data_IF_578968445890
#
_entry.id   IF_578968445890
#
_cell.length_a   1.000
_cell.length_b   1.000
_cell.length_c   1.000
_cell.angle_alpha   90.00
_cell.angle_beta   90.00
_cell.angle_gamma   90.00
#
_symmetry.space_group_name_H-M   'P 1'
#
loop_
_entity.id
_entity.type
_entity.pdbx_description
1 polymer ?
#
# COMPACT_ATOMS: atom_id res chain seq x y z
N UNK A 1 17.18 -23.82 48.44
CA UNK A 1 17.79 -22.78 48.64
C UNK A 1 17.97 -22.60 46.87
N UNK A 2 17.44 -23.32 46.27
CA UNK A 2 17.72 -22.99 44.63
C UNK A 2 16.68 -22.67 43.84
N UNK A 3 15.84 -22.50 44.46
CA UNK A 3 14.31 -21.85 44.02
C UNK A 3 14.10 -19.89 43.90
N UNK A 4 14.60 -19.95 45.14
CA UNK A 4 14.68 -18.43 45.54
C UNK A 4 15.51 -17.54 44.59
N UNK A 5 16.81 -18.46 44.16
CA UNK A 5 17.80 -17.61 43.40
C UNK A 5 17.49 -17.95 42.05
N UNK A 6 16.75 -18.71 41.45
CA UNK A 6 15.86 -18.16 39.98
C UNK A 6 15.17 -17.22 40.20
N UNK A 7 13.97 -16.92 41.02
CA UNK A 7 13.05 -16.14 40.93
C UNK A 7 14.21 -14.73 40.58
N UNK A 8 15.04 -14.15 41.78
CA UNK A 8 15.96 -13.27 41.78
C UNK A 8 16.43 -13.01 40.03
N UNK A 9 16.89 -13.85 39.94
CA UNK A 9 17.30 -13.89 38.13
C UNK A 9 16.48 -13.27 37.02
N UNK A 10 15.71 -14.39 37.35
CA UNK A 10 14.28 -13.68 36.02
C UNK A 10 13.93 -12.39 36.23
N UNK A 11 13.56 -12.21 37.36
CA UNK A 11 13.57 -10.25 37.70
C UNK A 11 14.60 -9.16 37.27
N UNK A 12 15.71 -9.63 37.31
CA UNK A 12 17.11 -8.73 37.18
C UNK A 12 16.91 -8.14 35.32
N UNK A 13 17.04 -9.91 34.99
CA UNK A 13 16.42 -9.86 33.41
C UNK A 13 15.42 -8.91 33.17
N UNK A 14 14.14 -8.80 33.56
CA UNK A 14 13.37 -8.25 33.09
C UNK A 14 13.35 -6.84 33.49
N UNK A 15 14.10 -6.57 34.34
CA UNK A 15 14.63 -5.24 34.56
C UNK A 15 15.52 -4.72 33.93
N UNK A 16 16.40 -5.72 33.32
CA UNK A 16 17.80 -5.31 32.60
C UNK A 16 17.00 -4.60 30.87
N UNK A 17 15.97 -5.92 30.92
CA UNK A 17 15.73 -5.61 29.54
C UNK A 17 14.74 -4.35 29.28
N UNK A 18 14.05 -3.88 30.36
CA UNK A 18 13.18 -2.22 30.49
C UNK A 18 13.98 -1.44 30.53
N UNK A 19 15.12 -1.62 31.40
CA UNK A 19 16.19 -0.38 31.19
C UNK A 19 16.98 -0.40 29.80
N UNK A 20 17.27 -1.28 29.27
CA UNK A 20 17.69 -1.30 27.67
C UNK A 20 16.23 -0.26 26.75
N UNK A 21 15.17 -0.76 26.88
CA UNK A 21 14.13 -0.61 26.12
C UNK A 21 14.04 1.22 26.66
N UNK A 22 14.00 1.54 28.15
CA UNK A 22 13.78 2.93 28.04
C UNK A 22 14.85 3.75 27.52
N UNK A 23 16.09 3.29 27.53
CA UNK A 23 17.15 3.72 26.92
C UNK A 23 17.29 3.58 25.87
N UNK A 24 16.86 2.81 24.82
CA UNK A 24 16.61 3.26 23.18
C UNK A 24 15.38 3.86 23.42
N UNK A 25 14.50 4.08 24.03
CA UNK A 25 13.41 5.21 23.75
C UNK A 25 14.02 6.65 24.07
N UNK A 26 14.83 6.98 25.00
CA UNK A 26 15.38 8.08 25.25
C UNK A 26 16.54 8.10 23.92
N UNK A 27 17.02 7.55 23.24
CA UNK A 27 17.74 7.44 22.45
C UNK A 27 17.09 8.03 21.11
N UNK A 28 16.34 7.81 20.56
CA UNK A 28 14.93 8.62 19.85
C UNK A 28 15.17 10.09 20.00
N UNK A 29 15.67 10.29 19.46
CA UNK A 29 15.61 11.85 19.09
C UNK A 29 14.32 12.32 18.55
N UNK A 30 13.75 13.03 19.27
CA UNK A 30 12.13 13.91 19.22
C UNK A 30 12.94 15.36 18.62
N UNK A 31 12.86 14.80 17.16
CA UNK A 31 12.97 15.73 16.22
C UNK A 31 12.28 17.02 16.23
N UNK A 32 12.82 18.29 16.08
CA UNK A 32 12.01 19.38 16.18
C UNK A 32 11.15 19.06 15.09
N UNK A 33 9.83 18.55 15.15
CA UNK A 33 8.79 18.82 13.44
C UNK A 33 9.11 20.16 12.93
N UNK A 34 9.58 20.95 12.64
CA UNK A 34 9.05 22.21 11.54
C UNK A 34 8.78 21.54 10.21
N UNK A 35 7.30 21.60 10.19
CA UNK A 35 6.45 21.46 8.69
C UNK A 35 7.14 22.07 7.93
N UNK A 36 7.44 21.56 6.99
CA UNK A 36 8.10 22.13 5.79
C UNK A 36 6.89 23.43 5.46
N UNK A 37 6.81 24.01 4.43
CA UNK A 37 6.00 24.85 3.65
C UNK A 37 4.96 24.51 3.09
N UNK A 38 4.58 23.14 2.42
CA UNK A 38 4.06 22.49 2.11
C UNK A 38 2.87 21.72 2.97
N UNK A 39 3.88 20.79 4.16
CA UNK A 39 3.49 20.74 4.90
C UNK A 39 2.28 20.95 5.79
N UNK A 40 2.72 22.67 6.09
CA UNK A 40 2.03 23.70 6.67
C UNK A 40 0.14 23.96 6.06
N UNK A 41 -0.02 23.76 4.42
CA UNK A 41 -0.80 23.54 3.48
C UNK A 41 -2.11 22.52 4.05
N UNK A 42 -1.00 21.19 4.07
CA UNK A 42 -1.87 20.10 4.54
C UNK A 42 -1.62 19.99 5.98
N UNK A 43 -1.67 20.90 6.94
CA UNK A 43 -1.47 20.63 7.73
C UNK A 43 -2.26 19.52 9.02
N UNK A 44 -3.73 19.71 8.23
CA UNK A 44 -4.95 19.30 9.28
C UNK A 44 -5.77 18.03 8.58
N UNK A 45 -4.46 17.39 7.83
CA UNK A 45 -4.50 16.36 7.46
C UNK A 45 -3.32 15.11 7.54
N UNK A 46 -2.44 15.66 8.06
CA UNK A 46 -0.71 15.13 8.78
C UNK A 46 -1.41 13.58 9.22
N UNK A 47 -0.79 13.25 7.99
CA UNK A 47 -0.34 11.43 9.02
C UNK A 47 1.18 10.94 9.51
N UNK A 48 1.08 10.28 10.92
CA UNK A 48 2.28 10.40 11.13
C UNK A 48 2.51 8.49 11.61
N UNK A 49 3.13 8.24 10.95
CA UNK A 49 3.48 6.66 10.76
C UNK A 49 4.49 6.67 12.23
N UNK A 50 5.18 7.02 13.08
CA UNK A 50 5.70 6.79 14.25
C UNK A 50 4.49 6.99 15.30
N UNK A 51 3.51 8.11 15.69
CA UNK A 51 2.48 7.56 16.00
C UNK A 51 1.62 6.65 15.84
N UNK A 52 1.32 6.02 15.08
CA UNK A 52 0.78 5.05 14.58
C UNK A 52 0.89 3.66 15.26
N UNK A 53 2.45 3.24 14.79
CA UNK A 53 3.09 2.59 15.13
C UNK A 53 3.27 1.97 16.08
N UNK A 54 3.64 3.12 17.37
CA UNK A 54 3.52 2.95 18.67
C UNK A 54 2.07 2.64 19.43
N UNK A 55 1.02 2.91 18.86
CA UNK A 55 -0.39 2.56 19.06
C UNK A 55 -0.70 1.26 18.53
N UNK A 56 -0.18 0.81 17.71
CA UNK A 56 -0.77 -0.71 16.86
C UNK A 56 0.07 -1.56 17.25
N UNK A 57 1.58 -1.63 17.17
CA UNK A 57 2.69 -2.77 17.33
C UNK A 57 2.16 -2.95 19.17
N UNK A 58 2.12 -2.39 20.35
CA UNK A 58 1.46 -3.33 21.55
C UNK A 58 0.62 -3.99 21.49
N UNK A 59 -0.78 -3.11 20.51
CA UNK A 59 -1.91 -3.99 20.70
C UNK A 59 -2.22 -5.32 20.17
N UNK A 60 -1.22 -5.30 19.23
CA UNK A 60 -1.27 -6.89 18.27
C UNK A 60 -0.56 -7.56 18.66
N UNK A 61 0.98 -7.55 19.20
CA UNK A 61 1.67 -8.39 20.21
C UNK A 61 0.99 -9.00 21.15
N UNK A 62 0.05 -7.99 21.65
CA UNK A 62 -0.65 -9.17 22.96
C UNK A 62 -1.69 -9.65 22.74
N UNK A 63 -2.31 -9.59 21.48
CA UNK A 63 -3.26 -10.30 20.70
C UNK A 63 -2.52 -11.60 20.41
N UNK A 64 -1.31 -11.63 19.82
CA UNK A 64 -1.26 -12.85 18.94
C UNK A 64 -0.13 -13.27 20.74
N UNK A 65 -0.22 -13.58 21.66
CA UNK A 65 0.55 -13.98 22.83
C UNK A 65 -0.97 -14.29 23.72
N UNK A 66 -2.18 -13.87 23.25
CA UNK A 66 -3.35 -14.89 23.71
C UNK A 66 -4.19 -16.07 22.97
N UNK A 67 -3.82 -15.73 21.38
CA UNK A 67 -3.84 -17.00 20.60
C UNK A 67 -2.74 -17.72 20.77
N UNK A 68 -1.56 -17.93 21.61
CA UNK A 68 -0.67 -18.69 22.08
C UNK A 68 -1.27 -19.54 23.20
N UNK A 69 -2.27 -19.50 23.51
CA UNK A 69 -3.01 -20.12 24.72
C UNK A 69 -3.46 -21.73 24.26
N UNK A 70 -3.49 -22.59 24.52
CA UNK A 70 -3.82 -24.29 24.22
C UNK A 70 -5.49 -23.38 23.94
N UNK A 71 -6.36 -24.16 22.67
CA UNK A 71 -7.42 -23.68 23.01
C UNK A 71 -8.12 -22.83 21.51
N UNK A 72 -7.41 -21.78 21.26
CA UNK A 72 -7.85 -20.56 20.71
C UNK A 72 -7.40 -20.50 19.48
N UNK A 73 -6.69 -21.37 19.03
CA UNK A 73 -6.32 -21.36 17.73
C UNK A 73 -7.24 -22.09 16.92
N UNK A 74 -7.47 -21.42 15.73
CA UNK A 74 -8.67 -21.53 14.88
C UNK A 74 -7.64 -22.85 13.49
N UNK A 75 -8.91 -23.59 12.98
CA UNK A 75 -8.49 -24.15 12.60
C UNK A 75 -7.72 -24.00 10.91
N UNK A 76 -7.61 -24.14 10.19
CA UNK A 76 -7.57 -23.58 8.50
C UNK A 76 -8.81 -23.36 8.27
N UNK A 77 -9.44 -24.21 7.99
CA UNK A 77 -11.04 -24.22 7.34
C UNK A 77 -12.22 -23.18 8.01
N UNK A 78 -11.78 -22.85 9.43
CA UNK A 78 -11.90 -21.86 10.47
C UNK A 78 -11.46 -20.27 9.73
N UNK A 79 -10.41 -20.36 9.64
CA UNK A 79 -9.69 -19.21 8.95
C UNK A 79 -10.00 -18.39 7.98
N UNK A 80 -10.51 -19.34 6.84
CA UNK A 80 -11.11 -18.76 5.94
C UNK A 80 -12.29 -18.68 5.88
N UNK A 81 -13.16 -19.09 6.61
CA UNK A 81 -14.17 -18.50 7.07
C UNK A 81 -14.14 -17.04 7.64
N UNK A 82 -13.29 -16.91 8.21
CA UNK A 82 -13.14 -15.66 9.32
C UNK A 82 -12.54 -14.91 8.20
N UNK A 83 -12.14 -15.13 7.22
CA UNK A 83 -11.52 -13.59 6.57
C UNK A 83 -12.44 -12.89 5.44
N UNK A 84 -13.14 -14.77 5.46
CA UNK A 84 -14.29 -14.13 3.95
C UNK A 84 -15.58 -13.34 4.58
N UNK A 85 -16.21 -13.37 5.89
CA UNK A 85 -16.67 -12.58 6.74
C UNK A 85 -16.10 -11.44 6.99
N UNK A 86 -15.00 -11.54 7.09
CA UNK A 86 -14.04 -10.12 7.92
C UNK A 86 -14.54 -8.91 6.74
N UNK A 87 -13.87 -9.60 4.95
CA UNK A 87 -13.71 -8.99 4.11
C UNK A 87 -15.45 -8.23 3.47
N UNK A 88 -16.14 -9.07 3.80
CA UNK A 88 -17.52 -8.80 3.48
C UNK A 88 -18.31 -8.01 4.18
N UNK A 89 -17.85 -8.10 5.74
CA UNK A 89 -18.38 -7.38 7.18
C UNK A 89 -17.80 -5.74 6.43
N UNK A 90 -16.39 -5.82 6.11
CA UNK A 90 -15.85 -4.35 5.94
C UNK A 90 -16.89 -3.73 4.56
N UNK A 91 -17.09 -4.47 3.69
CA UNK A 91 -17.72 -3.67 2.31
C UNK A 91 -19.40 -3.61 2.35
N UNK A 92 -19.49 -4.16 3.71
CA UNK A 92 -21.32 -4.02 4.07
C UNK A 92 -21.37 -2.80 5.41
N UNK A 93 -20.37 -2.59 6.08
CA UNK A 93 -20.04 -1.42 6.31
C UNK A 93 -20.17 0.15 5.85
N UNK A 94 -18.73 -0.23 4.82
CA UNK A 94 -18.83 1.05 3.54
C UNK A 94 -19.94 1.64 2.86
N UNK A 95 -20.61 0.39 2.54
CA UNK A 95 -21.85 0.45 1.52
C UNK A 95 -23.21 1.39 2.36
N UNK A 96 -22.91 1.06 3.79
CA UNK A 96 -23.93 1.31 4.90
C UNK A 96 -23.39 3.05 5.17
N UNK A 97 -22.17 3.19 5.49
CA UNK A 97 -22.01 4.20 5.65
C UNK A 97 -22.02 5.59 4.76
N UNK A 98 -21.73 4.72 3.31
CA UNK A 98 -22.37 5.52 1.84
C UNK A 98 -24.13 5.92 2.05
N UNK A 99 -24.49 4.68 2.34
CA UNK A 99 -25.96 5.23 2.52
C UNK A 99 -26.55 6.08 3.00
N UNK A 100 -26.06 5.76 4.79
CA UNK A 100 -26.32 7.36 5.53
C UNK A 100 -26.19 8.45 4.91
N UNK A 101 -24.45 8.58 4.85
CA UNK A 101 -24.30 10.33 3.91
C UNK A 101 -24.80 10.75 2.89
N UNK A 102 -25.08 9.49 2.30
CA UNK A 102 -26.16 9.68 0.55
C UNK A 102 -27.95 10.22 0.75
N UNK A 103 -28.12 9.69 2.15
CA UNK A 103 -29.47 10.41 2.95
C UNK A 103 -29.08 11.43 3.44
N UNK A 104 -28.18 11.78 4.22
CA UNK A 104 -27.92 13.07 4.79
C UNK A 104 -27.53 14.22 3.73
N UNK A 105 -27.11 14.26 2.74
CA UNK A 105 -26.87 15.30 1.54
C UNK A 105 -28.07 15.63 0.72
N UNK A 106 -28.84 14.48 0.59
CA UNK A 106 -29.92 14.66 0.11
C UNK A 106 -31.01 15.46 0.94
N UNK A 107 -31.11 15.42 2.25
CA UNK A 107 -31.41 15.87 3.34
C UNK A 107 -31.27 17.33 3.47
N UNK A 108 -29.91 17.94 3.62
CA UNK A 108 -29.50 19.27 3.63
C UNK A 108 -30.01 19.59 2.33
N UNK A 109 -30.07 19.14 0.93
CA UNK A 109 -30.50 20.16 -0.03
C UNK A 109 -31.87 20.08 0.02
N UNK A 110 -32.68 19.35 0.36
CA UNK A 110 -34.04 19.68 0.35
C UNK A 110 -34.69 20.02 1.53
N UNK A 111 -33.79 20.59 2.46
CA UNK A 111 -34.36 21.68 3.68
C UNK A 111 -34.96 23.05 3.34
N UNK A 112 -34.28 23.70 1.84
CA UNK A 112 -35.00 24.43 1.21
C UNK A 112 -36.61 24.80 0.53
N UNK A 113 -36.54 23.76 0.43
CA UNK A 113 -38.19 23.00 -0.43
C UNK A 113 -39.41 22.86 0.69
N UNK A 114 -40.18 23.19 0.48
CA UNK A 114 -41.73 22.72 1.39
C UNK A 114 -42.07 21.42 1.62
N UNK A 115 -41.59 20.58 0.60
CA UNK A 115 -41.44 18.87 0.68
C UNK A 115 -40.10 18.76 2.45
N UNK A 116 -40.33 19.20 3.02
CA UNK A 116 -39.21 19.02 4.42
C UNK A 116 -39.96 18.38 5.58
N UNK A 117 -41.03 17.95 5.09
CA UNK A 117 -42.09 17.04 5.72
C UNK A 117 -41.28 15.89 5.91
N UNK A 118 -41.05 15.13 6.90
CA UNK A 118 -41.10 13.63 7.57
C UNK A 118 -39.95 12.71 6.85
N UNK A 119 -38.81 13.23 6.46
CA UNK A 119 -37.66 11.93 6.96
C UNK A 119 -36.91 11.71 8.15
N UNK A 120 -37.30 10.94 8.57
CA UNK A 120 -36.89 10.32 9.74
C UNK A 120 -35.56 10.02 9.69
N UNK A 121 -34.92 10.63 10.55
CA UNK A 121 -33.01 10.57 10.22
C UNK A 121 -32.45 8.63 10.25
N UNK A 122 -31.59 8.30 9.47
CA UNK A 122 -31.26 7.34 9.40
C UNK A 122 -30.61 6.93 10.52
N UNK A 123 -31.35 5.71 10.92
CA UNK A 123 -30.97 5.06 12.43
C UNK A 123 -29.39 4.13 11.89
N UNK A 124 -28.65 4.32 12.74
CA UNK A 124 -27.23 3.84 12.98
C UNK A 124 -27.19 2.89 13.49
N UNK A 125 -27.83 1.88 14.32
CA UNK A 125 -28.25 0.46 15.13
C UNK A 125 -27.15 -0.41 13.90
N UNK A 126 -27.99 -0.47 12.89
CA UNK A 126 -27.51 -1.58 11.41
C UNK A 126 -25.97 -1.16 11.38
N UNK A 127 -25.43 -0.37 11.12
CA UNK A 127 -24.15 0.01 11.23
C UNK A 127 -22.77 0.24 12.30
N UNK A 128 -23.70 0.46 13.91
CA UNK A 128 -22.72 0.09 14.22
C UNK A 128 -22.70 -1.41 14.99
N UNK A 129 -23.98 -2.47 14.82
CA UNK A 129 -23.66 -4.00 14.99
C UNK A 129 -22.57 -4.06 13.98
N UNK A 130 -22.89 -3.56 12.48
CA UNK A 130 -21.66 -4.14 11.62
C UNK A 130 -20.35 -3.85 11.73
N UNK A 131 -20.13 -2.68 12.65
CA UNK A 131 -18.75 -1.93 13.06
C UNK A 131 -18.26 -2.59 14.52
N UNK A 132 -19.54 -3.19 15.03
CA UNK A 132 -18.42 -4.20 16.08
C UNK A 132 -18.50 -5.80 15.94
N UNK A 133 -19.28 -6.37 14.71
CA UNK A 133 -18.88 -7.54 14.38
C UNK A 133 -17.42 -7.41 13.57
N UNK A 134 -17.11 -6.39 12.59
CA UNK A 134 -16.18 -5.63 12.26
C UNK A 134 -14.68 -5.68 12.72
N UNK A 135 -15.16 -5.43 14.28
CA UNK A 135 -13.88 -5.15 14.82
C UNK A 135 -13.02 -6.64 15.73
N UNK A 136 -14.76 -7.38 16.11
CA UNK A 136 -14.56 -8.11 16.58
C UNK A 136 -13.24 -9.24 15.85
N UNK A 137 -13.86 -9.65 14.58
CA UNK A 137 -13.48 -10.07 13.40
C UNK A 137 -12.00 -9.73 13.35
N UNK A 138 -11.52 -8.98 13.09
CA UNK A 138 -10.09 -8.21 12.48
C UNK A 138 -8.84 -8.56 12.68
N UNK A 139 -8.38 -9.08 14.35
CA UNK A 139 -7.74 -9.70 14.72
C UNK A 139 -7.44 -11.08 13.85
N UNK A 140 -8.66 -11.65 14.30
CA UNK A 140 -8.55 -13.01 13.96
C UNK A 140 -8.66 -13.47 12.17
N UNK A 141 -8.90 -12.12 12.13
CA UNK A 141 -8.42 -12.28 10.41
C UNK A 141 -7.06 -12.09 9.99
N UNK A 142 -6.41 -10.72 10.39
CA UNK A 142 -5.25 -10.83 10.25
C UNK A 142 -4.23 -11.39 10.30
N UNK A 143 -4.41 -12.73 11.66
CA UNK A 143 -4.00 -13.63 11.93
C UNK A 143 -3.69 -14.74 10.89
N UNK A 144 -5.03 -14.96 10.38
CA UNK A 144 -5.17 -16.00 9.53
C UNK A 144 -4.55 -16.08 8.48
N UNK A 145 -4.57 -14.63 7.45
CA UNK A 145 -3.50 -13.86 6.07
C UNK A 145 -2.50 -13.81 6.33
N UNK A 146 -1.93 -14.13 7.97
CA UNK A 146 -0.69 -14.17 8.19
C UNK A 146 0.12 -15.28 8.18
N UNK A 147 -0.99 -16.14 8.47
CA UNK A 147 -0.42 -17.44 8.92
C UNK A 147 -0.46 -18.62 7.57
N UNK A 148 -1.49 -17.84 6.56
CA UNK A 148 -1.42 -18.53 5.49
C UNK A 148 -0.34 -18.20 4.48
N UNK A 149 0.07 -16.58 4.60
CA UNK A 149 1.37 -16.34 3.71
C UNK A 149 3.05 -16.94 4.65
N UNK A 150 2.35 -17.10 5.32
CA UNK A 150 4.03 -17.27 6.34
C UNK A 150 4.53 -18.47 6.20
N UNK A 151 3.09 -19.58 6.02
CA UNK A 151 3.25 -21.29 5.70
C UNK A 151 4.00 -21.20 4.14
N UNK A 152 3.22 -20.19 3.24
CA UNK A 152 4.06 -20.27 1.92
C UNK A 152 5.86 -19.92 2.06
N UNK A 153 5.56 -19.12 2.40
CA UNK A 153 7.54 -18.49 2.55
C UNK A 153 8.53 -19.48 3.48
N UNK A 154 7.89 -20.27 4.24
CA UNK A 154 8.64 -21.52 4.69
C UNK A 154 8.92 -22.55 3.63
N UNK A 155 7.68 -22.64 3.06
CA UNK A 155 7.72 -23.75 2.06
C UNK A 155 8.56 -23.40 1.12
N UNK A 156 8.72 -22.02 0.65
CA UNK A 156 9.92 -21.50 -0.69
C UNK A 156 11.18 -21.07 0.42
N UNK A 157 11.41 -22.14 1.49
CA UNK A 157 12.78 -21.76 2.15
C UNK A 157 13.35 -19.91 2.71
N UNK A 158 12.57 -19.40 3.23
CA UNK A 158 12.75 -17.88 3.64
C UNK A 158 12.76 -18.32 5.40
N UNK A 159 12.62 -19.40 6.06
CA UNK A 159 13.00 -19.48 7.62
C UNK A 159 14.15 -19.43 7.46
N UNK A 160 14.57 -19.20 9.07
CA UNK A 160 15.97 -19.13 9.68
C UNK A 160 16.34 -19.93 10.11
N UNK A 161 17.30 -20.56 10.29
CA UNK A 161 17.88 -21.81 10.76
C UNK A 161 17.29 -22.65 12.30
N UNK A 162 16.48 -21.35 12.52
CA UNK A 162 15.43 -21.94 14.06
C UNK A 162 13.99 -22.12 13.09
N UNK A 163 13.80 -21.91 12.10
CA UNK A 163 12.68 -22.42 11.62
C UNK A 163 11.72 -21.20 11.48
N UNK A 164 11.94 -19.70 11.74
CA UNK A 164 10.48 -18.37 12.10
C UNK A 164 10.72 -17.59 10.47
N UNK A 165 10.36 -16.88 9.76
CA UNK A 165 10.49 -15.96 9.15
C UNK A 165 10.86 -14.69 9.25
N UNK A 166 11.67 -14.20 8.83
CA UNK A 166 12.44 -12.50 8.98
C UNK A 166 12.64 -12.27 7.68
N UNK A 167 11.47 -10.81 7.85
CA UNK A 167 11.02 -9.84 8.86
C UNK A 167 9.27 -10.99 9.08
N UNK A 168 8.75 -11.12 10.27
CA UNK A 168 7.37 -12.13 10.59
C UNK A 168 6.34 -11.20 9.52
N UNK A 169 5.18 -11.49 8.72
CA UNK A 169 4.82 -11.45 7.89
C UNK A 169 3.52 -10.46 9.19
N UNK A 170 3.45 -9.33 9.36
CA UNK A 170 2.97 -8.85 10.37
C UNK A 170 1.91 -7.55 9.37
N UNK A 171 0.76 -7.41 9.52
CA UNK A 171 -0.65 -6.13 8.84
C UNK A 171 -1.30 -6.21 9.84
N UNK A 172 -1.78 -4.98 9.29
CA UNK A 172 -3.37 -4.48 10.09
C UNK A 172 -4.21 -3.95 8.94
N UNK A 173 -4.78 -4.47 8.97
CA UNK A 173 -6.56 -4.16 8.37
C UNK A 173 -6.97 -2.76 8.44
N UNK A 174 -6.92 -1.45 8.30
CA UNK A 174 -7.16 -0.34 8.26
C UNK A 174 -7.20 0.26 6.56
N UNK A 175 -7.64 1.36 6.73
CA UNK A 175 -7.49 1.99 5.48
C UNK A 175 -5.83 2.73 5.70
N UNK A 176 -5.06 2.60 4.55
CA UNK A 176 -3.94 3.43 4.49
C UNK A 176 -4.23 4.78 4.18
N UNK A 177 -2.98 5.13 4.84
CA UNK A 177 -3.04 6.95 4.48
C UNK A 177 -3.06 7.37 3.41
N UNK A 178 -3.29 8.48 2.73
CA UNK A 178 -3.15 8.75 0.98
C UNK A 178 -2.33 9.52 1.01
N UNK A 179 -1.63 9.90 0.27
CA UNK A 179 -0.26 10.31 -0.49
C UNK A 179 -0.03 11.62 -1.51
N UNK A 180 0.34 12.64 -0.82
CA UNK A 180 0.59 13.76 -1.45
C UNK A 180 1.82 13.67 -2.06
N UNK A 181 1.36 13.91 -3.53
CA UNK A 181 2.77 13.77 -4.68
C UNK A 181 2.97 15.01 -4.90
N UNK A 182 3.86 15.45 -5.04
CA UNK A 182 4.65 16.78 -5.27
C UNK A 182 6.05 16.60 -6.79
N UNK A 183 5.83 17.23 -7.77
CA UNK A 183 6.45 16.87 -8.77
C UNK A 183 6.58 18.62 -9.09
N UNK A 184 7.65 19.05 -9.49
CA UNK A 184 7.91 20.32 -10.60
C UNK A 184 7.14 20.35 -11.75
N UNK A 185 6.53 21.98 -11.90
CA UNK A 185 6.16 21.83 -13.36
C UNK A 185 6.72 21.50 -14.53
N UNK A 186 8.26 21.57 -14.68
CA UNK A 186 9.23 21.74 -15.98
C UNK A 186 9.64 20.23 -16.52
N UNK A 187 9.60 19.42 -15.06
CA UNK A 187 9.61 18.09 -15.78
C UNK A 187 9.09 16.96 -14.84
N UNK A 188 8.96 15.92 -15.46
CA UNK A 188 7.92 14.96 -14.35
C UNK A 188 9.21 13.98 -13.61
N UNK A 189 9.24 14.30 -12.56
CA UNK A 189 9.92 14.15 -11.32
C UNK A 189 9.56 14.03 -9.84
N UNK A 190 9.50 12.99 -8.93
CA UNK A 190 8.97 13.12 -8.01
C UNK A 190 10.09 13.76 -6.97
N UNK A 191 9.79 15.18 -6.43
CA UNK A 191 10.39 15.82 -5.06
C UNK A 191 9.81 15.43 -3.91
N UNK A 192 8.82 15.38 -3.40
CA UNK A 192 8.28 14.58 -1.98
C UNK A 192 6.98 14.37 -2.26
N UNK A 193 7.33 13.34 -0.91
CA UNK A 193 5.85 12.89 -0.80
C UNK A 193 5.44 12.85 0.37
N UNK A 194 4.25 13.23 0.66
CA UNK A 194 3.64 13.15 2.17
C UNK A 194 2.44 12.59 2.40
N UNK A 195 2.59 11.87 3.47
CA UNK A 195 1.30 11.09 3.95
C UNK A 195 0.54 12.00 4.87
N UNK A 196 -0.98 11.69 4.06
CA UNK A 196 -2.46 12.49 4.57
C UNK A 196 -3.12 11.68 5.51
N UNK A 197 -4.32 12.10 6.26
CA UNK A 197 -5.45 11.25 6.46
C UNK A 197 -6.38 10.65 5.64
N UNK A 198 -6.59 9.08 5.88
CA UNK A 198 -7.24 8.38 4.50
C UNK A 198 -8.40 8.49 4.64
N UNK A 199 -9.84 9.57 5.20
CA UNK A 199 -10.72 10.17 5.15
C UNK A 199 -10.85 11.66 4.42
N UNK A 200 -9.85 11.82 3.43
CA UNK A 200 -9.61 13.47 3.16
C UNK A 200 -10.26 13.26 1.58
N UNK A 201 -11.15 14.59 2.18
CA UNK A 201 -12.30 14.50 0.78
C UNK A 201 -11.61 15.08 -0.46
N UNK A 202 -12.96 14.79 -1.67
CA UNK A 202 -12.20 15.19 -2.56
C UNK A 202 -11.92 16.94 -3.06
N UNK A 203 -13.09 17.49 -1.90
CA UNK A 203 -12.89 18.78 -2.30
C UNK A 203 -11.87 19.48 -1.31
N UNK A 204 -11.70 19.06 -0.51
CA UNK A 204 -10.19 19.41 0.20
C UNK A 204 -9.21 19.21 -0.37
N UNK A 205 -8.60 18.07 -0.67
CA UNK A 205 -7.57 16.89 -2.07
C UNK A 205 -6.99 18.53 -2.82
N UNK A 206 -8.20 18.82 -3.73
CA UNK A 206 -8.35 19.90 -4.86
C UNK A 206 -8.01 21.29 -3.99
N UNK A 207 -8.49 21.48 -2.98
CA UNK A 207 -7.99 22.98 -2.38
C UNK A 207 -6.29 22.82 -2.30
N UNK A 208 -5.63 22.09 -1.36
CA UNK A 208 -4.53 22.02 -0.85
C UNK A 208 -4.05 21.81 -2.19
N UNK A 209 -4.00 20.93 -3.15
CA UNK A 209 -3.16 21.04 -4.79
C UNK A 209 -3.46 22.25 -5.28
N UNK A 210 -4.39 23.06 -5.70
CA UNK A 210 -4.11 23.96 -6.13
C UNK A 210 -3.78 25.15 -5.18
N UNK A 211 -3.43 24.76 -3.63
CA UNK A 211 -2.93 26.06 -2.51
C UNK A 211 -1.66 25.66 -3.00
N UNK A 212 -0.97 24.42 -2.91
CA UNK A 212 0.67 24.05 -3.19
C UNK A 212 0.90 24.85 -5.20
N UNK A 213 -0.27 24.60 -6.02
CA UNK A 213 0.48 25.23 -7.16
C UNK A 213 0.78 26.64 -7.14
N UNK A 214 0.14 27.53 -6.20
CA UNK A 214 -0.43 29.43 -6.74
C UNK A 214 0.94 29.44 -5.64
N UNK A 215 1.23 28.82 -4.38
CA UNK A 215 2.04 29.11 -3.52
C UNK A 215 3.56 28.89 -3.85
N UNK A 216 3.50 27.93 -4.17
CA UNK A 216 5.33 26.72 -4.56
C UNK A 216 5.13 26.72 -5.87
N UNK A 217 4.51 27.22 -7.06
CA UNK A 217 4.65 26.41 -8.63
C UNK A 217 5.09 25.45 -8.77
N UNK A 218 4.72 24.15 -8.02
CA UNK A 218 4.06 22.88 -7.82
C UNK A 218 2.99 22.00 -8.20
N UNK A 219 3.19 21.79 -9.30
CA UNK A 219 2.39 20.37 -9.39
C UNK A 219 2.06 18.92 -8.16
N UNK A 220 0.83 19.16 -7.74
CA UNK A 220 0.87 18.17 -6.50
C UNK A 220 -0.85 17.37 -6.97
N UNK A 221 -0.64 16.11 -6.30
CA UNK A 221 -1.52 15.51 -7.21
C UNK A 221 -1.79 14.41 -5.29
N UNK A 222 -2.85 14.02 -4.97
CA UNK A 222 -3.28 13.47 -3.84
C UNK A 222 -3.63 11.77 -4.16
N UNK A 223 -3.98 10.65 -3.59
CA UNK A 223 -3.81 9.37 -4.52
C UNK A 223 -3.86 8.57 -3.06
N UNK A 224 -4.94 7.39 -3.41
CA UNK A 224 -5.03 6.38 -2.98
C UNK A 224 -4.34 4.95 -2.79
N UNK A 225 -3.99 4.88 -1.87
CA UNK A 225 -2.49 3.60 -1.43
C UNK A 225 -3.73 2.51 -1.30
N UNK A 226 -3.06 1.58 -2.04
CA UNK A 226 -3.95 -0.41 -1.58
C UNK A 226 -3.39 -0.93 -0.01
N UNK A 227 -2.06 -0.08 -0.68
CA UNK A 227 -1.19 -0.73 1.11
C UNK A 227 -0.35 -0.17 1.50
N UNK A 228 0.36 0.25 2.22
CA UNK A 228 1.41 0.81 3.22
C UNK A 228 2.54 -0.24 3.97
N UNK A 229 3.93 -0.16 3.43
CA UNK A 229 5.11 -0.83 4.43
C UNK A 229 5.17 0.03 5.80
N UNK A 230 4.44 -0.22 6.48
CA UNK A 230 4.57 0.48 7.93
C UNK A 230 5.14 -1.25 8.27
N UNK A 231 5.43 -1.08 9.89
CA UNK A 231 5.78 -2.35 10.53
C UNK A 231 4.42 -2.04 11.85
N UNK A 232 3.57 -2.78 12.03
CA UNK A 232 2.96 -3.66 11.19
C UNK A 232 2.36 -2.53 9.30
N UNK A 233 2.08 -3.73 8.49
CA UNK A 233 1.24 -2.85 7.39
C UNK A 233 0.35 -3.28 7.32
N UNK A 234 -0.39 -1.69 7.13
CA UNK A 234 -1.24 -1.07 6.49
C UNK A 234 -1.99 -1.93 5.46
N UNK A 235 -3.06 -2.76 4.88
CA UNK A 235 -3.57 -3.21 3.76
C UNK A 235 -5.49 -3.02 4.04
N UNK A 236 -5.43 -2.11 3.07
CA UNK A 236 -7.01 -1.82 3.15
C UNK A 236 -7.77 -3.58 2.73
N UNK A 237 -8.82 -3.61 3.26
CA UNK A 237 -10.06 -4.87 3.72
C UNK A 237 -11.24 -4.27 2.93
N UNK A 238 -11.31 -3.36 2.60
CA UNK A 238 -12.40 -2.92 0.88
C UNK A 238 -12.09 -3.66 -0.33
N UNK A 239 -11.11 -4.53 -0.47
CA UNK A 239 -10.98 -4.74 -1.51
C UNK A 239 -11.04 -6.15 -1.77
N UNK A 240 -11.48 -6.94 -2.73
CA UNK A 240 -11.59 -8.68 -2.89
C UNK A 240 -10.01 -9.50 -2.06
N UNK A 241 -10.86 -10.62 -1.84
CA UNK A 241 -9.76 -11.12 -1.32
C UNK A 241 -8.62 -11.38 -2.09
N UNK A 242 -8.46 -11.65 -3.67
CA UNK A 242 -7.53 -11.62 -4.77
C UNK A 242 -6.40 -10.70 -4.20
N UNK A 243 -6.87 -9.47 -4.06
CA UNK A 243 -6.72 -8.18 -4.03
C UNK A 243 -5.73 -7.86 -2.81
N UNK A 244 -6.47 -8.38 -1.66
CA UNK A 244 -5.64 -8.29 -0.33
C UNK A 244 -4.62 -8.95 -0.54
N UNK A 245 -4.63 -10.49 -0.82
CA UNK A 245 -3.17 -11.37 -0.66
C UNK A 245 -1.57 -10.88 -1.97
N UNK A 246 -2.50 -10.15 -2.97
CA UNK A 246 -1.63 -9.38 -3.75
C UNK A 246 -0.66 -7.85 -2.52
N UNK A 247 -1.70 -7.43 -1.86
CA UNK A 247 -1.76 -6.45 -1.36
C UNK A 247 -0.59 -6.66 -0.01
N UNK A 248 -0.91 -7.67 0.98
CA UNK A 248 -0.35 -7.94 1.75
C UNK A 248 1.63 -8.64 1.68
N UNK A 249 1.17 -9.58 0.24
CA UNK A 249 2.58 -10.33 -0.46
C UNK A 249 3.88 -9.29 -0.47
N UNK A 250 3.19 -8.12 -1.09
CA UNK A 250 3.46 -6.78 -1.58
C UNK A 250 4.25 -5.95 -0.39
N UNK A 251 3.48 -5.77 0.26
CA UNK A 251 3.89 -5.05 1.59
C UNK A 251 4.63 -5.73 2.78
N UNK A 252 4.85 -6.86 2.65
CA UNK A 252 5.94 -7.60 3.77
C UNK A 252 6.92 -8.11 2.39
N UNK A 253 6.84 -8.16 0.85
CA UNK A 253 8.46 -7.92 0.26
C UNK A 253 9.44 -6.82 0.37
N UNK A 254 8.32 -5.52 0.79
CA UNK A 254 9.26 -4.40 1.07
C UNK A 254 9.85 -4.70 2.25
N UNK A 255 8.88 -4.92 3.32
CA UNK A 255 9.50 -5.54 4.60
C UNK A 255 10.75 -6.23 4.78
N UNK A 256 10.57 -7.45 3.17
CA UNK A 256 11.96 -8.44 3.55
C UNK A 256 13.23 -7.30 2.55
N UNK A 257 12.83 -6.35 2.23
CA UNK A 257 14.25 -5.64 1.09
C UNK A 257 14.65 -4.71 1.75
N UNK A 258 13.52 -4.03 2.74
CA UNK A 258 14.31 -3.23 3.96
C UNK A 258 15.40 -3.94 4.42
N UNK A 259 15.85 -5.03 4.89
CA UNK A 259 17.25 -5.02 5.39
C UNK A 259 17.93 -5.94 4.50
N UNK A 260 17.74 -5.88 2.59
CA UNK A 260 18.80 -5.99 1.51
C UNK A 260 19.11 -4.61 1.12
N UNK A 261 20.18 -4.81 -0.29
CA UNK A 261 20.90 -4.23 -1.11
C UNK A 261 19.35 -3.06 -1.34
N UNK A 262 18.59 -4.51 -2.06
CA UNK A 262 17.27 -3.30 -2.63
C UNK A 262 16.41 -2.41 -2.35
N UNK A 263 15.93 -2.68 -0.88
CA UNK A 263 15.33 -1.54 0.28
C UNK A 263 16.38 -0.54 0.43
N UNK A 264 17.48 -0.81 0.73
CA UNK A 264 18.40 0.07 1.89
C UNK A 264 18.51 1.19 0.05
N UNK A 265 18.63 0.73 -1.08
CA UNK A 265 19.04 1.66 -1.78
C UNK A 265 17.31 2.50 -2.77
N UNK A 266 16.83 2.02 -2.05
CA UNK A 266 15.12 2.26 -2.47
C UNK A 266 14.78 3.65 -2.96
N UNK A 267 15.69 4.73 -2.05
CA UNK A 267 15.41 5.99 -2.63
C UNK A 267 16.46 6.64 -3.38
N UNK A 268 17.57 5.57 -3.68
CA UNK A 268 19.08 6.45 -4.07
C UNK A 268 18.79 6.91 -5.70
N UNK A 269 17.51 6.77 -6.29
CA UNK A 269 17.28 7.29 -7.48
C UNK A 269 16.26 6.58 -7.95
N UNK A 270 15.76 7.21 -9.00
CA UNK A 270 14.16 6.89 -9.84
C UNK A 270 14.06 5.38 -10.23
N UNK A 271 15.44 5.02 -10.68
CA UNK A 271 15.41 3.82 -11.11
C UNK A 271 15.31 2.87 -10.18
N UNK A 272 16.32 2.93 -8.73
CA UNK A 272 16.37 2.25 -8.23
C UNK A 272 14.59 1.93 -7.31
N UNK A 273 14.00 2.79 -6.98
CA UNK A 273 12.65 2.57 -6.54
C UNK A 273 11.71 2.44 -7.82
N UNK A 274 11.97 2.00 -8.58
CA UNK A 274 11.00 1.42 -9.82
C UNK A 274 11.65 0.34 -10.11
N UNK A 275 12.74 -0.05 -9.58
CA UNK A 275 12.77 -1.82 -9.90
C UNK A 275 12.37 -1.95 -8.41
N UNK A 276 12.79 -1.69 -7.45
CA UNK A 276 11.97 -2.14 -6.14
C UNK A 276 10.37 -2.28 -6.03
N UNK A 277 9.60 -1.53 -6.66
CA UNK A 277 8.23 -0.99 -6.46
C UNK A 277 7.50 -2.30 -7.75
N UNK A 278 8.23 -2.62 -9.12
CA UNK A 278 8.22 -3.59 -10.00
C UNK A 278 8.05 -4.47 -9.37
N UNK A 279 9.46 -4.90 -9.16
CA UNK A 279 9.91 -6.27 -7.95
C UNK A 279 8.87 -6.79 -7.09
N UNK A 280 8.18 -6.16 -6.37
CA UNK A 280 7.23 -6.18 -5.27
C UNK A 280 6.07 -6.41 -6.15
N UNK A 281 5.73 -5.66 -6.93
CA UNK A 281 4.10 -5.64 -8.13
C UNK A 281 4.77 -7.42 -8.57
N UNK A 282 5.62 -7.44 -9.31
CA UNK A 282 5.76 -8.68 -10.02
C UNK A 282 5.22 -9.96 -9.25
N UNK A 283 6.26 -10.28 -8.04
CA UNK A 283 6.24 -10.81 -7.15
C UNK A 283 4.77 -11.14 -6.18
N UNK A 284 4.28 -9.79 -5.86
CA UNK A 284 3.11 -9.45 -5.06
C UNK A 284 1.85 -10.09 -5.58
N UNK A 285 1.62 -10.11 -6.90
CA UNK A 285 0.92 -10.46 -7.70
C UNK A 285 1.25 -12.37 -7.79
N UNK A 286 2.14 -12.83 -8.37
CA UNK A 286 2.39 -14.21 -8.20
C UNK A 286 2.10 -14.57 -6.67
N UNK A 287 2.77 -15.09 -5.57
CA UNK A 287 2.40 -15.37 -4.32
C UNK A 287 0.98 -14.87 -3.95
N UNK A 288 0.62 -13.71 -4.19
CA UNK A 288 -1.36 -13.34 -3.29
C UNK A 288 -1.82 -14.53 -4.50
N UNK A 289 -1.97 -14.43 -5.87
CA UNK A 289 -2.39 -15.64 -6.09
C UNK A 289 -2.41 -17.11 -5.71
N UNK A 290 -1.12 -17.41 -5.37
CA UNK A 290 -1.03 -18.71 -4.67
C UNK A 290 -1.57 -18.83 -3.24
N UNK A 291 -1.35 -17.80 -3.02
CA UNK A 291 -1.95 -17.75 -1.21
C UNK A 291 -3.43 -17.51 -1.40
N UNK A 292 -4.09 -17.07 -2.31
CA UNK A 292 -5.81 -16.60 -2.90
C UNK A 292 -6.03 -18.46 -3.00
N UNK A 293 -5.46 -19.37 -4.40
CA UNK A 293 -5.55 -20.48 -4.17
C UNK A 293 -5.69 -21.17 -3.17
N UNK A 294 -4.69 -21.04 -2.48
CA UNK A 294 -4.55 -22.23 -1.46
C UNK A 294 -5.62 -21.83 0.07
N UNK A 295 -6.63 -20.60 -0.24
CA UNK A 295 -7.44 -20.62 0.35
C UNK A 295 -8.98 -20.56 -0.11
N UNK A 296 -8.57 -21.88 -1.25
CA UNK A 296 -9.92 -22.04 -1.95
C UNK A 296 -10.71 -21.48 -3.15
N UNK A 297 -9.88 -20.14 -3.44
CA UNK A 297 -10.16 -18.90 -4.54
C UNK A 297 -9.60 -19.70 -5.74
N UNK A 298 -10.47 -19.19 -6.36
CA UNK A 298 -10.75 -19.91 -8.46
C UNK A 298 -10.35 -18.15 -8.91
N UNK A 299 -9.22 -18.60 -9.32
CA UNK A 299 -8.54 -17.55 -10.20
C UNK A 299 -9.03 -17.19 -11.41
N UNK A 300 -9.87 -18.44 -12.21
CA UNK A 300 -10.52 -17.78 -13.26
C UNK A 300 -12.00 -16.95 -12.77
N UNK A 301 -12.42 -17.01 -12.16
CA UNK A 301 -13.30 -16.03 -11.26
C UNK A 301 -13.08 -14.24 -11.31
N UNK A 302 -13.36 -13.58 -12.49
CA UNK A 302 -12.90 -12.15 -12.90
C UNK A 302 -11.93 -12.41 -13.07
N UNK A 303 -11.04 -13.33 -14.33
CA UNK A 303 -9.92 -13.40 -14.60
C UNK A 303 -9.50 -11.95 -15.28
N UNK A 304 -10.74 -11.57 -16.25
CA UNK A 304 -10.64 -10.48 -16.61
C UNK A 304 -10.00 -9.01 -16.13
N UNK A 305 -10.30 -8.98 -14.62
CA UNK A 305 -10.18 -7.91 -13.55
C UNK A 305 -8.80 -7.91 -13.67
N UNK A 306 -7.63 -9.03 -13.07
CA UNK A 306 -6.70 -9.32 -12.93
C UNK A 306 -5.43 -9.40 -14.20
N UNK A 307 -6.11 -9.08 -15.27
CA UNK A 307 -5.19 -9.26 -16.74
C UNK A 307 -4.14 -7.51 -16.34
N UNK A 308 -2.95 -8.03 -17.34
CA UNK A 308 -2.36 -6.66 -17.56
C UNK A 308 -3.04 -5.73 -17.96
N UNK A 309 -2.40 -5.04 -17.74
CA UNK A 309 -3.22 -3.61 -17.71
C UNK A 309 -3.63 -2.91 -19.16
N UNK A 310 -2.91 -3.62 -20.32
CA UNK A 310 -2.97 -3.62 -21.40
C UNK A 310 -3.71 -4.45 -22.26
N UNK A 311 -4.35 -5.24 -21.25
CA UNK A 311 -5.35 -6.14 -21.80
C UNK A 311 -6.75 -5.91 -21.32
N UNK A 312 -6.35 -5.41 -19.95
CA UNK A 312 -7.73 -4.89 -19.30
C UNK A 312 -8.63 -3.55 -19.92
N UNK A 313 -7.34 -2.77 -20.61
CA UNK A 313 -7.99 -1.42 -20.86
C UNK A 313 -7.11 -0.71 -21.78
N UNK A 314 -7.00 -1.12 -23.01
CA UNK A 314 -6.23 -1.49 -24.32
C UNK A 314 -5.66 0.37 -24.74
N UNK A 315 -7.43 0.90 -24.77
CA UNK A 315 -7.22 2.12 -24.57
C UNK A 315 -7.19 3.34 -23.98
N UNK A 316 -6.95 3.23 -22.79
CA UNK A 316 -6.71 3.53 -21.51
C UNK A 316 -5.30 3.80 -21.63
N UNK A 317 -4.66 2.37 -21.82
CA UNK A 317 -3.04 2.42 -21.67
C UNK A 317 -2.08 3.09 -22.24
N UNK A 318 -2.70 2.72 -23.85
CA UNK A 318 -2.41 3.80 -24.78
C UNK A 318 -2.43 4.88 -24.80
N UNK A 319 -3.66 5.43 -24.92
CA UNK A 319 -3.50 7.29 -24.42
C UNK A 319 -2.73 7.48 -23.20
N UNK A 320 -2.70 7.05 -22.02
CA UNK A 320 -1.86 7.49 -21.14
C UNK A 320 -0.65 7.30 -21.30
N UNK A 321 -0.17 5.95 -22.25
CA UNK A 321 2.38 5.95 -22.74
C UNK A 321 2.11 7.32 -23.61
N UNK A 322 0.52 7.77 -24.61
CA UNK A 322 0.91 8.56 -25.50
C UNK A 322 0.78 9.78 -24.92
N UNK A 323 0.44 10.05 -24.02
CA UNK A 323 -0.29 11.34 -23.39
C UNK A 323 1.58 11.43 -22.46
N UNK A 324 2.09 10.18 -21.53
CA UNK A 324 3.08 10.59 -21.54
C UNK A 324 4.20 10.86 -22.32
N UNK A 325 4.70 10.12 -23.10
CA UNK A 325 5.58 10.82 -24.47
C UNK A 325 5.49 12.38 -24.70
N UNK A 326 4.40 12.56 -24.85
CA UNK A 326 4.03 13.70 -25.64
C UNK A 326 4.52 14.83 -24.49
N UNK A 327 4.19 14.57 -23.37
CA UNK A 327 4.59 15.75 -22.00
C UNK A 327 5.95 15.41 -21.95
N UNK A 328 6.92 14.27 -21.99
CA UNK A 328 8.06 14.85 -21.94
C UNK A 328 8.93 15.47 -23.38
N UNK A 329 8.40 15.32 -24.46
CA UNK A 329 8.47 15.87 -25.85
C UNK A 329 8.39 17.42 -24.95
N UNK A 330 7.08 18.17 -24.48
CA UNK A 330 6.70 18.98 -24.49
C UNK A 330 7.64 20.06 -23.38
N UNK A 331 7.67 19.20 -22.52
CA UNK A 331 8.39 19.50 -21.16
C UNK A 331 10.08 19.82 -21.41
N UNK A 332 10.48 18.84 -22.50
CA UNK A 332 11.86 19.01 -22.76
C UNK A 332 12.12 20.25 -23.86
N UNK A 333 11.09 20.82 -24.73
CA UNK A 333 11.28 21.68 -25.17
C UNK A 333 10.64 23.09 -24.54
N UNK A 334 10.85 22.81 -23.12
CA UNK A 334 10.29 23.80 -22.00
C UNK A 334 8.53 24.84 -22.26
N UNK A 335 7.85 24.13 -23.11
CA UNK A 335 6.41 24.24 -23.18
C UNK A 335 5.57 23.51 -22.18
N UNK A 336 5.70 24.03 -21.16
CA UNK A 336 5.25 23.81 -19.59
C UNK A 336 3.61 23.65 -19.83
N UNK A 337 2.87 24.69 -20.27
CA UNK A 337 1.55 25.44 -20.47
C UNK A 337 0.57 24.34 -21.32
N UNK A 338 1.50 24.05 -22.35
CA UNK A 338 1.21 23.23 -23.31
C UNK A 338 1.37 21.97 -23.06
N UNK A 339 2.06 21.34 -22.42
CA UNK A 339 2.15 20.06 -21.98
C UNK A 339 1.11 19.98 -20.59
N UNK A 340 0.74 20.70 -19.77
CA UNK A 340 -0.27 20.92 -18.86
C UNK A 340 -1.63 20.86 -19.61
N UNK A 341 -1.77 21.52 -20.65
CA UNK A 341 -3.04 21.72 -21.27
C UNK A 341 -3.12 20.18 -22.29
N UNK A 342 -2.10 19.74 -22.30
CA UNK A 342 -2.60 18.82 -23.19
C UNK A 342 -2.86 17.29 -22.18
N UNK A 343 -2.51 17.47 -21.25
CA UNK A 343 -2.82 16.33 -19.89
C UNK A 343 -4.15 16.87 -19.45
N UNK A 344 -4.24 18.02 -19.48
CA UNK A 344 -6.02 18.11 -18.86
C UNK A 344 -6.74 17.89 -20.46
N UNK A 345 -6.71 17.72 -21.71
CA UNK A 345 -7.33 17.59 -22.70
C UNK A 345 -7.23 16.29 -22.50
N UNK A 346 -6.69 15.39 -22.14
CA UNK A 346 -6.05 13.51 -22.41
C UNK A 346 -7.47 13.20 -21.27
N UNK A 347 -7.44 14.00 -19.77
CA UNK A 347 -8.36 13.64 -18.81
C UNK A 347 -9.45 13.54 -18.89
N UNK A 348 -9.90 15.02 -19.67
CA UNK A 348 -11.50 15.05 -20.21
C UNK A 348 -11.59 14.19 -21.10
N UNK A 349 -10.83 13.38 -21.85
CA UNK A 349 -11.44 12.47 -22.92
C UNK A 349 -11.37 11.25 -22.40
N UNK A 350 -10.46 10.34 -21.49
CA UNK A 350 -10.45 9.79 -20.70
C UNK A 350 -11.57 9.75 -19.75
N UNK A 351 -12.30 10.83 -19.11
CA UNK A 351 -13.30 10.92 -18.39
C UNK A 351 -14.87 10.47 -19.11
N UNK A 352 -14.48 11.50 -20.33
CA UNK A 352 -15.96 11.83 -21.58
C UNK A 352 -16.01 9.93 -21.18
N UNK A 353 -15.24 8.90 -21.38
CA UNK A 353 -15.14 7.17 -22.00
C UNK A 353 -15.78 6.91 -20.22
N UNK A 354 -15.73 7.24 -19.60
CA UNK A 354 -16.12 6.32 -18.30
C UNK A 354 -15.18 6.17 -17.29
N UNK A 355 -13.84 6.64 -17.70
CA UNK A 355 -12.67 6.49 -16.98
C UNK A 355 -12.49 7.26 -15.43
N UNK A 356 -12.44 6.85 -14.66
CA UNK A 356 -12.39 7.49 -13.34
C UNK A 356 -11.55 8.13 -12.76
N UNK A 357 -10.78 9.29 -14.24
CA UNK A 357 -9.16 9.96 -13.33
C UNK A 357 -9.85 11.23 -12.91
N UNK A 358 -9.53 11.18 -11.68
CA UNK A 358 -9.69 12.34 -10.74
C UNK A 358 -8.96 14.05 -11.52
N UNK A 359 -7.61 13.60 -11.89
CA UNK A 359 -6.84 14.56 -11.74
C UNK A 359 -5.70 13.49 -12.84
N UNK A 360 -5.28 14.24 -13.59
CA UNK A 360 -3.73 14.04 -14.91
C UNK A 360 -2.51 15.58 -14.57
N UNK A 361 -1.81 15.45 -14.25
CA UNK A 361 -0.52 16.37 -14.28
C UNK A 361 1.02 15.60 -14.19
N UNK A 362 1.79 16.42 -14.02
CA UNK A 362 3.09 15.73 -13.41
C UNK A 362 3.55 14.50 -12.48
N UNK A 363 2.41 15.42 -11.48
CA UNK A 363 2.98 14.66 -10.05
C UNK A 363 1.94 13.06 -10.35
N UNK A 364 1.19 13.16 -11.03
CA UNK A 364 0.48 11.84 -10.93
C UNK A 364 1.58 10.78 -11.77
N UNK A 365 1.85 11.37 -12.99
CA UNK A 365 2.90 10.44 -13.86
C UNK A 365 4.14 10.17 -13.17
N UNK A 366 4.75 11.06 -11.87
CA UNK A 366 6.24 10.83 -11.45
C UNK A 366 5.95 9.74 -10.35
N UNK A 367 4.51 9.43 -10.18
CA UNK A 367 4.06 8.37 -8.67
C UNK A 367 3.54 7.44 -9.49
N UNK A 368 2.57 7.19 -10.31
CA UNK A 368 1.94 6.20 -11.27
C UNK A 368 2.76 5.84 -12.18
N UNK A 369 3.89 6.44 -12.95
CA UNK A 369 4.92 6.00 -13.92
C UNK A 369 6.19 5.17 -13.51
N UNK A 370 5.76 5.27 -12.11
CA UNK A 370 7.19 4.06 -11.41
C UNK A 370 7.13 2.69 -11.35
N UNK A 371 5.83 2.67 -11.37
CA UNK A 371 4.95 0.94 -11.39
C UNK A 371 5.26 0.64 -12.94
N UNK A 372 6.44 0.34 -13.18
CA UNK A 372 6.73 0.07 -14.84
C UNK A 372 5.87 -0.96 -15.35
N UNK A 373 4.89 -1.49 -14.94
CA UNK A 373 3.80 -2.65 -15.60
C UNK A 373 2.61 -1.22 -15.47
N UNK A 374 2.50 -0.14 -15.28
CA UNK A 374 1.63 0.99 -15.05
C UNK A 374 1.44 1.09 -17.22
N UNK A 375 0.50 2.00 -16.96
CA UNK A 375 -0.47 2.41 -18.06
C UNK A 375 0.67 3.56 -17.94
N UNK A 376 1.22 4.75 -17.00
CA UNK A 376 1.64 6.00 -16.71
C UNK A 376 3.31 5.57 -16.90
N UNK A 377 3.91 4.30 -16.76
CA UNK A 377 4.99 3.94 -17.47
C UNK A 377 5.64 3.81 -19.02
N UNK A 378 7.05 4.58 -19.57
CA UNK A 378 7.72 4.53 -20.51
C UNK A 378 8.93 3.16 -20.60
N UNK A 379 9.56 3.02 -19.32
CA UNK A 379 10.73 2.84 -18.99
C UNK A 379 10.83 1.02 -19.41
N UNK A 380 11.64 0.83 -19.74
CA UNK A 380 12.09 -0.77 -20.20
C UNK A 380 12.14 -1.34 -19.26
N UNK A 381 12.74 -0.86 -17.43
CA UNK A 381 12.72 -2.05 -16.04
C UNK A 381 11.61 -2.77 -16.43
N UNK A 382 10.47 -2.26 -16.11
CA UNK A 382 9.34 -3.55 -16.33
C UNK A 382 9.32 -4.99 -17.04
N UNK A 383 9.56 -4.43 -18.62
CA UNK A 383 9.90 -5.71 -19.81
C UNK A 383 11.22 -6.26 -19.44
N UNK A 384 12.41 -5.69 -18.61
CA UNK A 384 13.12 -6.41 -18.13
C UNK A 384 12.87 -7.42 -16.81
N UNK A 385 12.38 -7.24 -16.14
CA UNK A 385 12.20 -7.40 -14.64
C UNK A 385 11.52 -8.43 -14.90
N UNK A 386 10.06 -8.91 -16.02
CA UNK A 386 9.70 -9.74 -16.79
C UNK A 386 10.68 -11.04 -16.95
N UNK A 387 11.16 -10.10 -17.87
CA UNK A 387 12.42 -11.55 -18.58
C UNK A 387 13.10 -11.96 -17.67
N UNK A 388 13.77 -11.41 -17.04
CA UNK A 388 14.09 -11.70 -15.63
C UNK A 388 13.46 -12.82 -15.18
N UNK A 389 12.04 -12.29 -14.47
CA UNK A 389 11.51 -13.36 -13.92
C UNK A 389 11.30 -14.49 -14.70
N UNK A 390 10.91 -14.56 -15.95
CA UNK A 390 10.75 -15.56 -17.33
C UNK A 390 12.06 -16.35 -17.20
N UNK A 391 13.29 -16.44 -16.86
CA UNK A 391 14.38 -16.65 -17.15
C UNK A 391 14.78 -17.64 -15.69
N UNK A 392 14.07 -17.40 -14.68
CA UNK A 392 14.68 -17.38 -13.46
C UNK A 392 13.56 -18.61 -12.78
N UNK A 393 14.06 -19.93 -12.59
CA UNK A 393 13.22 -21.06 -12.17
C UNK A 393 11.94 -20.85 -11.62
N UNK A 394 12.17 -20.14 -10.53
CA UNK A 394 11.32 -20.18 -8.97
C UNK A 394 11.03 -19.04 -8.59
N UNK A 395 9.94 -18.29 -8.05
CA UNK A 395 9.60 -16.45 -7.63
C UNK A 395 10.74 -16.70 -6.23
N UNK A 396 11.29 -17.34 -5.46
CA UNK A 396 12.03 -17.89 -4.35
C UNK A 396 13.09 -17.01 -4.91
N UNK A 397 14.01 -18.09 -5.77
CA UNK A 397 15.22 -17.44 -6.34
C UNK A 397 14.94 -16.31 -6.70
N UNK A 398 14.35 -15.36 -7.45
CA UNK A 398 13.77 -14.20 -7.92
C UNK A 398 14.29 -12.97 -7.23
N UNK A 399 13.42 -13.31 -5.90
CA UNK A 399 13.75 -12.88 -4.89
C UNK A 399 14.53 -12.39 -4.31
N UNK A 400 15.33 -13.64 -4.04
CA UNK A 400 17.02 -13.43 -3.66
C UNK A 400 17.91 -13.27 -4.60
N UNK A 401 17.61 -12.72 -6.18
CA UNK A 401 18.17 -12.30 -6.89
C UNK A 401 18.21 -10.94 -6.52
N UNK A 402 17.20 -10.82 -6.85
CA UNK A 402 16.74 -8.88 -6.49
C UNK A 402 17.11 -8.10 -5.45
N UNK A 403 16.90 -9.68 -4.31
CA UNK A 403 17.13 -8.27 -2.61
C UNK A 403 18.92 -8.23 -2.71
N UNK A 404 19.41 -8.66 -3.55
CA UNK A 404 20.97 -8.21 -3.35
C UNK A 404 21.48 -7.41 -4.41
N UNK A 405 20.53 -6.74 -5.26
CA UNK A 405 20.84 -5.86 -6.48
C UNK A 405 20.61 -4.05 -5.55
N UNK A 406 21.69 -3.20 -5.53
CA UNK A 406 21.74 -2.26 -4.92
C UNK A 406 22.01 -1.27 -5.67
N UNK A 407 21.66 -1.13 -7.08
CA UNK A 407 22.63 -0.29 -7.93
C UNK A 407 21.95 -0.83 -9.21
N UNK A 408 20.90 0.38 -10.19
CA UNK A 408 20.96 -0.09 -11.83
C UNK A 408 22.04 -0.96 -12.24
N UNK A 409 23.13 -0.51 -12.28
CA UNK A 409 24.27 -1.15 -13.46
C UNK A 409 24.37 -2.18 -12.63
N UNK A 410 23.99 -3.14 -11.01
CA UNK A 410 24.13 -4.64 -10.37
C UNK A 410 22.25 -5.28 -11.84
N UNK A 411 21.57 -4.59 -11.54
CA UNK A 411 20.35 -5.09 -11.87
C UNK A 411 20.59 -5.47 -13.65
N UNK A 412 20.87 -4.43 -14.60
CA UNK A 412 21.78 -4.59 -16.02
C UNK A 412 22.60 -5.61 -15.68
N UNK A 413 23.81 -5.83 -14.85
CA UNK A 413 24.53 -7.22 -15.30
C UNK A 413 24.07 -8.14 -14.74
N UNK A 414 22.56 -8.27 -13.89
CA UNK A 414 21.66 -9.85 -13.58
C UNK A 414 21.57 -9.99 -14.50
N UNK A 415 20.63 -9.51 -15.12
CA UNK A 415 19.95 -9.74 -16.61
C UNK A 415 20.41 -10.31 -18.00
N UNK A 416 22.10 -9.67 -17.77
CA UNK A 416 23.27 -9.89 -18.67
C UNK A 416 23.23 -11.44 -18.17
N UNK A 417 23.65 -11.13 -17.55
CA UNK A 417 23.99 -12.75 -16.89
C UNK A 417 23.06 -14.02 -16.84
N UNK A 418 21.54 -13.55 -16.88
CA UNK A 418 20.43 -14.34 -16.95
C UNK A 418 20.46 -14.99 -18.39
N UNK A 419 20.75 -13.95 -19.47
CA UNK A 419 20.49 -14.38 -20.71
C UNK A 419 21.82 -15.07 -21.06
N UNK A 420 22.76 -14.88 -20.81
CA UNK A 420 23.57 -15.58 -20.98
C UNK A 420 23.44 -17.57 -20.09
N UNK A 421 22.60 -17.59 -19.06
CA UNK A 421 22.21 -18.82 -19.12
C UNK A 421 23.23 -18.79 -17.48
N UNK A 422 23.63 -18.04 -16.97
CA UNK A 422 24.56 -17.67 -15.95
C UNK A 422 24.07 -17.79 -14.73
N UNK A 423 22.38 -17.80 -14.50
CA UNK A 423 22.08 -17.53 -12.93
C UNK A 423 22.03 -19.26 -12.03
#
# INVERSE_FOLDING_TARGET
MGEERRGRWKRWRARIGITLLLAVLMLIRVDNFKLTPVEIIASDYLFSIPTWEIQNFPRKWLHGLWELIPGNKPSREERLVIVDEFLQTARKVQKEEDRIEGLLIRRNATQGSGAATKAEAPTREYLDELIDLHGDLQGRAEEAVEAELSTLLVEMGFSTWFGLIWPPVDIRFEEPPTLLVLSPRDRISLTSSILLDSDIKGVDRDEIEQQILKDHDLVAYVDDLAGLATYPAFVSDLYTTRTVMRTVTHEWLHSYFFFKPLGQNYRASDEMFTINETTADIIGRELGDIVFERMGGDLTVSASRYAPAEDRNPQFTKVMRDTRKRVDELLAEGLIEEAEQHMREQQWFLRLRGYGLRKLNQAYFAFRGRYAESPASVSPVGDQLKELRELVPSAGDFIRLMAEVGSLGEFEALIERARAGEL
#
